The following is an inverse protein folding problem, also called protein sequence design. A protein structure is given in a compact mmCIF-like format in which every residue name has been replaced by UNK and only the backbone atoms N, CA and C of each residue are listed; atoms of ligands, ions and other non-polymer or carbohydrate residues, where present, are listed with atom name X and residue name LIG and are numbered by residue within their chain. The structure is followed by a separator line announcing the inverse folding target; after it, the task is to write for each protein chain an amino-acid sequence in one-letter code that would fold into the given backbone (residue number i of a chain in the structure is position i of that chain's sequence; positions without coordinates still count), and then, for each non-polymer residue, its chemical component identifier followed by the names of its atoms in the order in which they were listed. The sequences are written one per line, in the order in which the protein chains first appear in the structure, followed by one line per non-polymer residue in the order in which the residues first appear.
data_IF_986797248356
#
_entry.id   IF_986797248356
#
_cell.length_a   1.000
_cell.length_b   1.000
_cell.length_c   1.000
_cell.angle_alpha   90.00
_cell.angle_beta   90.00
_cell.angle_gamma   90.00
#
_symmetry.space_group_name_H-M   'P 1'
#
loop_
_entity.id
_entity.type
_entity.pdbx_description
1 polymer ?
#
# COMPACT_ATOMS: atom_id res chain seq x y z
N UNK A 1 -13.22 -52.57 35.02
CA UNK A 1 -12.50 -51.88 34.63
C UNK A 1 -12.97 -51.39 33.68
N UNK A 2 -14.19 -50.46 33.69
CA UNK A 2 -14.78 -49.49 32.28
C UNK A 2 -14.13 -48.09 32.08
N UNK A 3 -13.90 -48.39 30.96
CA UNK A 3 -12.68 -47.35 30.72
C UNK A 3 -13.87 -46.24 29.98
N UNK A 4 -14.25 -45.61 30.88
CA UNK A 4 -15.39 -44.69 29.91
C UNK A 4 -14.58 -43.27 29.69
N UNK A 5 -14.37 -43.48 28.23
CA UNK A 5 -14.16 -42.60 26.58
C UNK A 5 -14.96 -41.81 26.64
N UNK A 6 -15.23 -40.70 27.47
CA UNK A 6 -15.79 -39.44 27.31
C UNK A 6 -15.01 -38.68 25.91
N UNK A 7 -16.53 -39.42 25.19
CA UNK A 7 -15.66 -38.51 23.49
C UNK A 7 -16.39 -36.76 24.32
N UNK A 8 -15.30 -35.74 24.71
CA UNK A 8 -15.76 -34.63 24.62
C UNK A 8 -15.83 -34.21 22.99
N UNK A 9 -16.25 -34.63 22.17
CA UNK A 9 -16.58 -34.38 21.08
C UNK A 9 -16.62 -32.69 20.56
N UNK A 10 -15.85 -32.00 19.90
CA UNK A 10 -15.53 -30.74 19.24
C UNK A 10 -17.03 -29.87 19.65
N UNK A 11 -17.07 -29.36 20.84
CA UNK A 11 -18.02 -28.44 21.38
C UNK A 11 -18.15 -26.97 20.39
N UNK A 12 -17.16 -26.96 19.85
CA UNK A 12 -17.17 -25.41 19.07
C UNK A 12 -17.07 -25.23 17.65
N UNK A 13 -17.56 -26.65 16.87
CA UNK A 13 -18.06 -26.67 15.56
C UNK A 13 -18.76 -25.55 14.90
N UNK A 14 -18.56 -24.70 14.09
CA UNK A 14 -18.99 -24.02 12.97
C UNK A 14 -19.24 -24.51 11.99
N UNK A 15 -20.60 -24.57 11.54
CA UNK A 15 -20.99 -25.05 10.12
C UNK A 15 -20.28 -23.93 9.04
N UNK A 16 -20.20 -24.38 8.00
CA UNK A 16 -19.54 -23.72 6.91
C UNK A 16 -20.54 -22.47 6.49
N UNK A 17 -21.89 -23.32 6.60
CA UNK A 17 -23.29 -22.63 5.58
C UNK A 17 -23.39 -21.21 6.79
N UNK A 18 -23.77 -21.40 8.16
CA UNK A 18 -23.68 -20.29 9.39
C UNK A 18 -22.92 -19.11 9.58
N UNK A 19 -21.62 -19.27 8.50
CA UNK A 19 -20.83 -18.87 8.27
C UNK A 19 -20.86 -17.23 7.52
N UNK A 20 -20.77 -16.10 7.77
CA UNK A 20 -20.29 -14.77 6.71
C UNK A 20 -19.10 -14.68 6.84
N UNK A 21 -18.53 -15.10 4.87
CA UNK A 21 -17.18 -14.70 4.99
C UNK A 21 -16.76 -13.44 4.81
N UNK A 22 -16.15 -12.65 5.32
CA UNK A 22 -15.59 -11.58 5.33
C UNK A 22 -14.57 -11.05 4.69
N UNK A 23 -14.03 -10.95 3.47
CA UNK A 23 -13.04 -10.53 2.65
C UNK A 23 -12.73 -9.27 2.84
N UNK A 24 -13.20 -8.08 3.23
CA UNK A 24 -12.67 -6.90 3.09
C UNK A 24 -13.27 -6.19 4.65
N UNK A 25 -12.45 -5.30 5.19
CA UNK A 25 -13.10 -4.37 6.34
C UNK A 25 -12.39 -3.55 6.50
N UNK A 26 -13.34 -2.05 6.63
CA UNK A 26 -13.27 -0.97 6.56
C UNK A 26 -13.23 -0.59 8.41
N UNK A 27 -12.65 0.41 8.76
CA UNK A 27 -13.01 0.87 10.07
C UNK A 27 -13.23 2.75 10.01
N UNK A 28 -14.31 3.03 10.42
CA UNK A 28 -14.24 4.79 9.98
C UNK A 28 -14.87 5.31 12.00
N UNK A 29 -14.58 6.66 11.72
CA UNK A 29 -15.54 7.03 13.16
C UNK A 29 -16.26 8.42 12.47
N UNK A 30 -17.61 7.96 12.76
CA UNK A 30 -18.50 9.03 12.28
C UNK A 30 -18.30 10.52 13.22
N UNK A 31 -17.96 11.28 13.32
CA UNK A 31 -17.75 12.68 14.23
C UNK A 31 -19.34 13.09 14.62
N UNK A 32 -20.38 12.73 13.61
CA UNK A 32 -21.45 13.57 13.95
C UNK A 32 -22.48 12.34 14.59
N UNK A 33 -22.22 11.50 14.74
CA UNK A 33 -22.87 10.27 15.98
C UNK A 33 -21.89 10.21 16.89
N UNK A 34 -20.85 10.44 17.00
CA UNK A 34 -19.86 9.76 18.01
C UNK A 34 -19.86 8.53 18.18
N UNK A 35 -19.79 7.87 16.97
CA UNK A 35 -19.70 6.48 17.09
C UNK A 35 -18.43 5.93 15.96
N UNK A 36 -18.02 4.43 16.12
CA UNK A 36 -17.08 3.97 14.81
C UNK A 36 -18.47 3.04 13.98
N UNK A 37 -17.93 3.20 12.84
CA UNK A 37 -18.40 2.34 12.00
C UNK A 37 -17.65 1.55 11.45
N UNK A 38 -18.09 -0.04 11.23
CA UNK A 38 -17.84 -1.27 10.50
C UNK A 38 -18.51 -1.12 9.17
N UNK A 39 -17.23 -1.22 8.12
CA UNK A 39 -18.35 -1.48 7.00
C UNK A 39 -17.49 -2.98 6.41
N UNK A 40 -17.74 -3.97 6.22
CA UNK A 40 -17.54 -5.89 5.33
C UNK A 40 -17.85 -5.18 4.00
N UNK A 41 -16.89 -6.73 3.38
CA UNK A 41 -17.46 -7.00 2.43
C UNK A 41 -17.80 -8.50 2.47
N UNK A 42 -18.74 -8.66 2.32
CA UNK A 42 -18.77 -10.61 2.13
C UNK A 42 -18.61 -11.41 1.25
N UNK A 43 -18.08 -11.99 1.15
CA UNK A 43 -18.52 -13.13 -0.13
C UNK A 43 -19.52 -13.68 -0.45
N UNK A 44 -19.85 -13.81 -1.52
CA UNK A 44 -21.19 -15.09 -2.41
C UNK A 44 -20.80 -16.39 -2.91
N UNK A 45 -19.87 -17.14 -2.34
CA UNK A 45 -19.38 -18.74 -2.69
C UNK A 45 -20.23 -19.19 -4.06
N UNK A 46 -21.78 -19.02 -4.08
CA UNK A 46 -22.89 -19.94 -4.92
C UNK A 46 -22.43 -18.57 -6.65
N UNK A 47 -22.10 -17.12 -6.25
CA UNK A 47 -22.34 -16.57 -7.47
C UNK A 47 -20.51 -16.28 -7.82
N UNK A 48 -19.36 -16.86 -7.03
CA UNK A 48 -18.13 -16.96 -7.72
C UNK A 48 -18.39 -18.23 -8.20
N UNK A 49 -18.70 -19.60 -7.90
CA UNK A 49 -18.48 -20.68 -8.90
C UNK A 49 -19.27 -21.10 -10.05
N UNK A 50 -20.36 -20.22 -10.11
CA UNK A 50 -21.61 -20.18 -11.39
C UNK A 50 -21.27 -19.60 -12.43
N UNK A 51 -19.41 -19.82 -12.95
CA UNK A 51 -18.92 -19.35 -14.01
C UNK A 51 -18.46 -20.64 -14.89
N UNK A 52 -18.69 -21.96 -14.13
CA UNK A 52 -18.33 -23.46 -15.23
C UNK A 52 -19.66 -24.08 -14.86
N UNK A 53 -20.29 -24.13 -16.57
CA UNK A 53 -20.99 -25.00 -16.94
C UNK A 53 -22.10 -24.50 -17.94
N UNK A 54 -21.95 -25.58 -18.85
CA UNK A 54 -23.04 -25.11 -20.25
C UNK A 54 -23.51 -24.40 -20.49
N UNK A 55 -23.22 -23.75 -21.49
CA UNK A 55 -24.06 -23.41 -23.03
C UNK A 55 -25.02 -23.08 -23.41
N UNK A 56 -25.81 -22.18 -22.19
CA UNK A 56 -27.20 -21.58 -22.53
C UNK A 56 -26.90 -19.88 -22.71
N UNK A 57 -26.74 -19.38 -23.58
CA UNK A 57 -27.21 -18.05 -23.78
C UNK A 57 -28.63 -17.55 -23.07
N UNK A 58 -28.32 -16.90 -22.02
CA UNK A 58 -29.80 -15.79 -21.40
C UNK A 58 -29.02 -14.64 -21.05
N UNK A 59 -29.33 -13.82 -21.17
CA UNK A 59 -29.07 -12.33 -20.45
C UNK A 59 -29.29 -11.87 -19.35
N UNK A 60 -28.74 -13.05 -17.94
CA UNK A 60 -28.34 -12.22 -16.71
C UNK A 60 -26.86 -11.88 -16.84
N UNK A 61 -27.58 -10.62 -15.86
CA UNK A 61 -26.25 -9.41 -15.72
C UNK A 61 -25.22 -10.64 -14.69
N UNK A 62 -23.76 -10.73 -14.70
CA UNK A 62 -22.90 -11.14 -13.72
C UNK A 62 -23.00 -10.39 -12.93
N UNK A 63 -23.43 -11.61 -11.58
CA UNK A 63 -24.11 -11.71 -10.42
C UNK A 63 -22.84 -10.95 -9.60
N UNK A 64 -22.98 -10.02 -8.89
CA UNK A 64 -21.51 -9.82 -7.89
C UNK A 64 -21.16 -10.75 -7.00
N UNK A 65 -19.91 -11.04 -6.91
CA UNK A 65 -19.26 -12.05 -6.23
C UNK A 65 -19.33 -11.69 -4.59
N UNK A 66 -19.91 -10.63 -4.40
CA UNK A 66 -19.60 -9.94 -3.06
C UNK A 66 -21.26 -8.94 -2.75
N UNK A 67 -20.82 -8.44 -1.40
CA UNK A 67 -22.27 -7.43 -0.95
C UNK A 67 -21.38 -6.16 0.00
N UNK A 68 -21.55 -5.48 0.33
CA UNK A 68 -21.13 -4.54 1.15
C UNK A 68 -21.97 -4.19 2.04
N UNK A 69 -21.86 -4.16 3.69
CA UNK A 69 -22.57 -3.58 4.34
C UNK A 69 -22.41 -2.89 5.81
N UNK A 70 -22.57 -2.16 7.10
CA UNK A 70 -22.10 -1.29 7.71
C UNK A 70 -22.96 -1.37 8.74
N UNK A 71 -22.62 -1.42 9.91
CA UNK A 71 -23.17 -0.63 11.43
C UNK A 71 -22.29 0.11 12.08
N UNK A 72 -22.69 1.01 12.73
CA UNK A 72 -22.38 1.77 13.46
C UNK A 72 -22.60 1.51 15.20
N UNK A 73 -21.48 1.90 16.05
CA UNK A 73 -21.47 1.18 17.33
C UNK A 73 -20.33 2.24 18.29
N UNK A 74 -20.31 2.40 19.84
CA UNK A 74 -19.57 3.03 20.23
C UNK A 74 -18.19 2.43 20.68
N UNK A 75 -18.38 1.30 20.09
CA UNK A 75 -16.34 0.51 19.88
C UNK A 75 -16.91 -0.48 18.41
N UNK A 76 -15.62 -0.78 17.81
CA UNK A 76 -15.20 -1.63 16.69
C UNK A 76 -16.56 -2.79 16.81
N UNK A 77 -16.01 -3.56 17.91
CA UNK A 77 -16.75 -4.78 17.88
C UNK A 77 -18.35 -5.16 18.35
N UNK A 78 -18.68 -3.72 18.94
CA UNK A 78 -20.28 -3.19 18.97
C UNK A 78 -20.92 -3.27 17.48
N UNK A 79 -19.90 -2.19 16.80
CA UNK A 79 -20.09 -1.85 15.29
C UNK A 79 -20.89 -3.27 14.48
N UNK A 80 -19.63 -4.24 14.42
CA UNK A 80 -19.84 -5.97 14.04
C UNK A 80 -20.58 -6.35 14.31
N UNK A 81 -21.05 -6.43 15.59
CA UNK A 81 -22.27 -7.37 16.21
C UNK A 81 -23.54 -6.67 15.71
N UNK A 82 -24.27 -5.73 15.01
CA UNK A 82 -24.84 -4.87 14.76
C UNK A 82 -24.92 -5.30 13.20
N UNK A 83 -24.13 -5.54 12.13
CA UNK A 83 -24.03 -6.32 11.35
C UNK A 83 -24.31 -7.60 11.31
N UNK A 84 -24.24 -8.68 12.11
CA UNK A 84 -24.83 -10.30 12.33
C UNK A 84 -26.47 -10.37 11.68
N UNK A 85 -26.87 -9.45 12.33
CA UNK A 85 -28.64 -9.31 12.17
C UNK A 85 -28.76 -9.24 11.07
N UNK A 86 -28.36 -7.98 9.96
CA UNK A 86 -28.76 -8.03 8.79
C UNK A 86 -28.00 -8.93 7.73
N UNK A 87 -27.21 -9.95 7.84
CA UNK A 87 -26.55 -10.76 6.84
C UNK A 87 -26.74 -12.16 8.02
N UNK A 88 -27.82 -12.23 8.59
CA UNK A 88 -28.47 -13.65 9.04
C UNK A 88 -27.24 -15.05 9.33
N UNK A 89 -26.38 -14.68 9.72
CA UNK A 89 -24.94 -15.68 9.75
C UNK A 89 -23.93 -14.69 10.55
N UNK A 90 -22.96 -15.94 11.45
CA UNK A 90 -22.01 -15.10 12.13
C UNK A 90 -21.01 -14.63 11.19
N UNK A 91 -20.36 -13.45 11.32
CA UNK A 91 -19.33 -12.74 10.78
C UNK A 91 -18.05 -14.04 10.87
N UNK A 92 -17.43 -14.41 10.00
CA UNK A 92 -16.04 -15.19 10.13
C UNK A 92 -14.97 -14.24 9.15
N UNK A 93 -13.92 -13.74 9.96
CA UNK A 93 -13.16 -12.83 9.14
C UNK A 93 -11.47 -13.53 8.84
N UNK A 94 -11.77 -15.08 9.22
CA UNK A 94 -10.64 -15.97 8.85
C UNK A 94 -10.04 -15.87 7.27
N UNK A 95 -11.02 -14.74 6.07
CA UNK A 95 -10.91 -15.07 5.38
C UNK A 95 -10.22 -13.15 4.23
N UNK A 96 -10.40 -12.70 5.78
CA UNK A 96 -10.19 -11.02 5.26
C UNK A 96 -8.64 -10.87 4.81
N UNK A 97 -8.18 -10.10 3.58
CA UNK A 97 -7.37 -9.94 3.05
C UNK A 97 -6.75 -8.20 3.88
N UNK A 98 -7.25 -7.46 3.56
CA UNK A 98 -7.34 -6.12 4.12
C UNK A 98 -8.01 -5.47 5.27
N UNK A 99 -8.08 -4.64 6.00
CA UNK A 99 -8.28 -3.83 6.86
C UNK A 99 -8.14 -2.48 6.62
N UNK A 100 -8.97 -1.53 5.99
CA UNK A 100 -9.23 0.01 5.56
C UNK A 100 -9.26 0.89 6.50
N UNK A 101 -8.57 1.99 6.54
CA UNK A 101 -8.38 2.64 8.00
C UNK A 101 -8.97 4.26 7.21
N UNK A 102 -10.19 4.87 7.59
CA UNK A 102 -10.46 5.96 7.35
C UNK A 102 -9.52 7.03 7.48
N UNK A 103 -9.39 8.30 6.94
CA UNK A 103 -8.92 9.75 7.40
C UNK A 103 -9.71 10.28 8.60
N UNK A 104 -10.73 9.75 8.99
CA UNK A 104 -11.32 10.10 9.90
C UNK A 104 -11.11 9.51 10.96
N UNK A 105 -10.71 8.30 11.43
CA UNK A 105 -10.44 7.42 12.30
C UNK A 105 -9.33 7.35 12.74
N UNK A 106 -8.18 7.15 11.47
CA UNK A 106 -6.78 7.28 11.75
C UNK A 106 -6.65 9.02 12.34
N UNK A 107 -7.31 9.70 12.05
CA UNK A 107 -6.56 11.42 12.87
C UNK A 107 -7.47 11.16 14.37
N UNK A 108 -8.33 10.16 14.84
CA UNK A 108 -8.42 10.13 15.82
C UNK A 108 -7.92 8.94 17.06
N UNK A 109 -7.20 8.54 15.79
CA UNK A 109 -6.55 6.83 16.63
C UNK A 109 -6.39 5.60 16.26
N UNK A 110 -6.02 5.12 15.82
CA UNK A 110 -6.13 3.53 15.30
C UNK A 110 -6.32 2.73 16.15
N UNK A 111 -5.27 2.95 17.61
CA UNK A 111 -5.80 2.00 18.45
C UNK A 111 -6.56 0.87 18.67
N UNK A 112 -8.05 1.64 18.37
CA UNK A 112 -9.11 0.66 18.81
C UNK A 112 -9.39 -0.29 17.98
N UNK A 113 -8.56 0.09 16.79
CA UNK A 113 -8.76 -1.82 15.49
C UNK A 113 -7.65 -2.29 15.93
N UNK A 114 -6.02 -1.99 16.54
CA UNK A 114 -5.20 -2.52 16.76
C UNK A 114 -5.58 -3.65 17.65
N UNK A 115 -6.43 -3.10 19.13
CA UNK A 115 -6.92 -3.86 20.46
C UNK A 115 -7.91 -4.75 20.12
N UNK A 116 -8.98 -4.51 18.71
CA UNK A 116 -9.70 -6.11 18.32
C UNK A 116 -8.56 -6.78 17.44
N UNK A 117 -7.95 -6.55 16.82
CA UNK A 117 -6.70 -7.49 15.90
C UNK A 117 -6.16 -8.17 17.08
N UNK A 118 -5.97 -7.47 17.93
CA UNK A 118 -4.70 -8.02 19.13
C UNK A 118 -5.90 -9.29 19.71
N UNK A 119 -7.20 -9.28 19.92
CA UNK A 119 -7.82 -10.12 20.78
C UNK A 119 -8.72 -10.57 20.39
N UNK A 120 -8.90 -10.25 18.95
CA UNK A 120 -9.65 -11.25 18.54
C UNK A 120 -8.79 -12.52 17.70
N UNK A 121 -9.21 -13.85 17.42
CA UNK A 121 -8.71 -15.04 17.69
C UNK A 121 -8.84 -15.64 15.87
N UNK A 122 -9.88 -14.93 15.31
CA UNK A 122 -10.01 -15.74 14.30
C UNK A 122 -9.25 -14.54 13.00
N UNK A 123 -9.13 -13.35 13.35
CA UNK A 123 -8.45 -12.20 12.52
C UNK A 123 -6.33 -12.66 12.63
N UNK A 124 -6.30 -12.69 11.19
CA UNK A 124 -4.71 -12.86 11.33
C UNK A 124 -4.15 -11.28 11.16
N UNK A 125 -3.13 -11.15 12.32
CA UNK A 125 -2.34 -10.18 11.88
C UNK A 125 -1.53 -9.78 10.67
N UNK A 126 -1.61 -10.74 9.86
CA UNK A 126 -0.52 -10.54 8.69
C UNK A 126 -1.71 -10.03 7.51
N UNK A 127 -3.26 -9.19 8.13
CA UNK A 127 -4.19 -8.66 7.10
C UNK A 127 -3.23 -7.68 6.98
N UNK A 128 -3.59 -6.67 5.65
CA UNK A 128 -2.86 -5.67 4.96
C UNK A 128 -3.89 -4.31 5.66
N UNK A 129 -3.00 -3.45 6.56
CA UNK A 129 -3.80 -2.33 6.59
C UNK A 129 -2.98 -1.43 5.76
N UNK A 130 -4.10 -0.82 5.21
CA UNK A 130 -4.36 0.66 4.36
C UNK A 130 -5.57 1.49 4.78
N UNK A 131 -4.87 2.70 4.39
CA UNK A 131 -5.56 4.10 4.60
C UNK A 131 -6.48 4.29 3.55
N UNK A 132 -7.45 5.31 3.62
CA UNK A 132 -7.97 6.38 2.62
C UNK A 132 -8.73 7.18 3.17
N UNK A 133 -8.78 8.12 2.22
CA UNK A 133 -9.58 9.38 1.78
C UNK A 133 -10.79 9.63 1.79
N UNK A 134 -11.51 8.20 0.61
CA UNK A 134 -12.37 8.39 0.43
C UNK A 134 -13.29 7.18 1.44
N UNK A 135 -14.55 7.45 0.85
CA UNK A 135 -15.40 6.46 1.89
C UNK A 135 -15.63 5.05 1.52
N UNK A 136 -15.41 4.28 2.54
CA UNK A 136 -15.24 3.04 2.79
C UNK A 136 -16.32 2.09 1.62
N UNK A 137 -17.04 2.55 2.11
CA UNK A 137 -18.29 1.61 1.34
C UNK A 137 -18.05 1.47 -0.21
N UNK A 138 -17.82 2.89 -0.99
CA UNK A 138 -17.38 2.87 -1.88
C UNK A 138 -16.08 2.01 -2.60
N UNK A 139 -15.48 2.21 -1.94
CA UNK A 139 -14.13 1.78 -1.99
C UNK A 139 -14.51 -0.22 -1.77
N UNK A 140 -14.89 -0.33 -1.28
CA UNK A 140 -15.37 -1.85 -0.97
C UNK A 140 -16.46 -2.60 -2.01
N UNK A 141 -16.80 -1.23 -2.81
CA UNK A 141 -18.01 -2.20 -3.45
C UNK A 141 -17.10 -1.39 -4.87
N UNK A 142 -16.40 -1.47 -5.27
CA UNK A 142 -15.98 -1.25 -6.35
C UNK A 142 -15.79 -2.49 -7.34
N UNK A 143 -16.36 -2.24 -9.02
CA UNK A 143 -16.31 -3.36 -9.28
C UNK A 143 -14.94 -3.37 -10.43
N UNK A 144 -14.04 -4.22 -10.31
CA UNK A 144 -12.66 -4.88 -10.88
C UNK A 144 -12.98 -5.74 -12.00
N UNK A 145 -12.10 -4.82 -13.75
CA UNK A 145 -12.53 -6.40 -14.38
C UNK A 145 -12.25 -7.65 -14.40
N UNK A 146 -11.48 -7.75 -13.51
CA UNK A 146 -10.43 -9.15 -13.09
C UNK A 146 -10.84 -9.83 -12.11
N UNK A 147 -11.65 -9.25 -11.26
CA UNK A 147 -12.24 -9.54 -9.68
C UNK A 147 -13.62 -9.78 -9.71
N UNK A 148 -14.19 -10.65 -9.40
CA UNK A 148 -15.42 -10.74 -9.23
C UNK A 148 -15.93 -9.87 -7.24
N UNK A 149 -14.32 -10.03 -6.60
CA UNK A 149 -14.71 -9.81 -4.97
C UNK A 149 -13.88 -8.70 -5.17
N UNK A 150 -14.10 -7.55 -4.70
CA UNK A 150 -13.28 -6.07 -4.41
C UNK A 150 -12.17 -6.37 -3.57
N UNK A 151 -12.28 -6.74 -2.87
CA UNK A 151 -11.78 -7.50 -1.53
C UNK A 151 -9.93 -7.96 -2.37
N UNK A 152 -10.59 -9.31 -2.78
CA UNK A 152 -9.51 -9.99 -3.54
C UNK A 152 -8.89 -9.13 -4.76
N UNK A 153 -9.12 -8.15 -5.01
CA UNK A 153 -8.88 -7.44 -5.78
C UNK A 153 -8.00 -6.23 -5.65
N UNK A 154 -8.20 -6.14 -4.78
CA UNK A 154 -7.64 -4.99 -3.92
C UNK A 154 -6.36 -5.37 -3.48
N UNK A 155 -6.11 -6.52 -2.99
CA UNK A 155 -5.30 -7.29 -2.34
C UNK A 155 -4.29 -7.49 -3.32
N UNK A 156 -4.84 -8.06 -4.53
CA UNK A 156 -3.93 -8.24 -5.81
C UNK A 156 -3.31 -7.27 -6.37
N UNK A 157 -3.99 -6.19 -6.68
CA UNK A 157 -3.73 -5.06 -7.13
C UNK A 157 -2.22 -4.58 -6.45
N UNK A 158 -2.89 -4.07 -4.98
CA UNK A 158 -1.32 -3.75 -3.61
C UNK A 158 -0.21 -4.54 -4.23
N UNK A 159 -0.13 -6.04 -4.37
CA UNK A 159 0.86 -6.67 -4.25
C UNK A 159 1.57 -6.74 -6.01
N UNK A 160 0.55 -6.42 -7.07
CA UNK A 160 1.30 -6.20 -8.45
C UNK A 160 2.00 -4.86 -8.09
N UNK A 161 1.21 -3.69 -7.58
CA UNK A 161 2.41 -2.44 -7.70
C UNK A 161 3.38 -2.18 -6.69
N UNK A 162 3.43 -3.49 -5.50
CA UNK A 162 4.55 -3.45 -4.85
C UNK A 162 5.88 -4.16 -5.61
N UNK A 163 5.54 -5.45 -6.14
CA UNK A 163 6.10 -5.86 -6.74
C UNK A 163 6.74 -5.19 -8.26
N UNK A 164 6.20 -4.49 -9.08
CA UNK A 164 6.63 -3.92 -10.06
C UNK A 164 6.58 -2.78 -10.30
N UNK A 165 6.70 -1.37 -9.24
CA UNK A 165 6.62 -0.13 -9.22
C UNK A 165 7.59 0.53 -8.08
N UNK A 166 6.91 -0.24 -7.07
CA UNK A 166 7.47 -0.01 -5.87
C UNK A 166 7.10 1.61 -5.39
N UNK A 167 6.04 1.79 -5.26
CA UNK A 167 5.42 3.16 -4.66
C UNK A 167 4.56 3.18 -4.09
N UNK A 168 4.55 1.88 -3.29
CA UNK A 168 3.88 1.37 -1.68
C UNK A 168 4.44 1.10 -0.52
N UNK A 169 4.18 1.54 0.66
CA UNK A 169 5.05 1.11 1.77
C UNK A 169 4.15 -0.52 1.90
N UNK A 170 4.73 -1.42 2.48
CA UNK A 170 3.87 -2.73 3.13
C UNK A 170 3.95 -2.46 4.74
N UNK A 171 2.98 -3.07 5.12
CA UNK A 171 2.01 -2.66 6.54
C UNK A 171 0.75 -3.44 6.55
N UNK A 172 1.82 -4.81 7.27
CA UNK A 172 0.03 -5.63 7.78
C UNK A 172 -0.03 -5.20 9.35
N UNK A 173 -1.12 -5.56 10.01
CA UNK A 173 -1.65 -5.49 11.51
C UNK A 173 -0.14 -5.81 12.33
N UNK A 174 0.45 -6.66 11.95
CA UNK A 174 1.70 -6.95 12.97
C UNK A 174 2.85 -5.73 12.99
N UNK A 175 2.52 -5.51 11.60
CA UNK A 175 4.10 -4.66 11.59
C UNK A 175 3.65 -3.02 11.89
N UNK A 176 2.40 -2.87 12.05
CA UNK A 176 2.37 -1.81 12.58
C UNK A 176 1.82 -1.62 14.40
N UNK A 177 1.35 -2.95 14.87
CA UNK A 177 1.86 -3.59 16.32
C UNK A 177 3.26 -3.35 16.61
N UNK A 178 4.18 -3.59 16.05
CA UNK A 178 5.36 -3.90 16.52
C UNK A 178 6.21 -2.07 16.05
N UNK A 179 5.96 -1.69 14.81
CA UNK A 179 6.09 0.02 15.00
C UNK A 179 5.76 1.05 15.82
N UNK A 180 4.37 0.55 16.07
CA UNK A 180 3.52 1.55 17.59
C UNK A 180 5.02 1.61 19.02
N UNK A 181 5.18 0.37 18.86
CA UNK A 181 5.98 0.08 20.18
C UNK A 181 7.50 0.19 19.80
N UNK A 182 7.92 0.41 18.64
CA UNK A 182 9.19 0.57 18.42
C UNK A 182 9.79 1.86 19.09
N UNK A 183 10.94 2.58 19.89
CA UNK A 183 11.28 3.51 19.84
C UNK A 183 12.10 4.10 18.64
N UNK A 184 11.77 5.70 18.24
CA UNK A 184 12.09 6.71 17.04
C UNK A 184 11.79 6.13 16.05
N UNK A 185 10.57 4.94 15.60
CA UNK A 185 10.02 4.83 14.15
C UNK A 185 8.60 4.92 14.27
N UNK A 186 8.22 5.28 13.51
CA UNK A 186 6.61 5.92 13.20
C UNK A 186 5.74 4.47 12.35
N UNK A 187 4.75 4.58 12.38
CA UNK A 187 4.12 4.08 11.57
C UNK A 187 3.90 4.49 10.13
N UNK A 188 3.82 3.81 9.06
CA UNK A 188 3.76 4.27 7.92
C UNK A 188 2.61 3.25 6.64
N UNK A 189 1.77 3.25 6.31
CA UNK A 189 0.70 2.03 5.67
C UNK A 189 0.33 2.67 4.52
N UNK A 190 0.47 1.82 3.50
CA UNK A 190 -0.54 2.34 1.97
C UNK A 190 -1.30 3.45 2.27
N UNK A 191 -1.99 4.24 1.36
CA UNK A 191 -2.61 4.67 0.95
C UNK A 191 -3.82 4.20 -0.55
N UNK A 192 -4.51 3.89 -0.44
CA UNK A 192 -5.47 3.91 -1.46
C UNK A 192 -6.73 4.70 -2.26
N UNK A 193 -7.05 5.04 -3.11
CA UNK A 193 -8.11 6.05 -3.59
C UNK A 193 -8.99 5.16 -4.60
N UNK A 194 -10.33 5.62 -4.63
CA UNK A 194 -11.09 5.58 -5.73
C UNK A 194 -10.68 7.10 -7.06
N UNK A 195 -10.18 6.45 -8.06
CA UNK A 195 -10.20 7.28 -9.63
C UNK A 195 -11.03 6.90 -9.83
N UNK A 196 -12.36 7.90 -10.51
CA UNK A 196 -13.21 7.71 -11.51
C UNK A 196 -12.58 8.51 -12.59
N UNK A 197 -13.09 7.44 -13.68
CA UNK A 197 -12.83 7.86 -15.20
C UNK A 197 -13.70 9.41 -14.89
N UNK A 198 -12.98 10.78 -15.80
CA UNK A 198 -13.92 11.40 -16.07
C UNK A 198 -14.35 11.01 -17.62
N UNK A 199 -15.50 9.99 -17.67
CA UNK A 199 -16.67 9.89 -18.87
C UNK A 199 -16.47 11.55 -19.62
N UNK A 200 -15.70 11.37 -20.65
CA UNK A 200 -15.57 12.53 -21.81
C UNK A 200 -16.20 13.58 -21.92
N UNK A 201 -16.29 14.82 -21.58
CA UNK A 201 -17.47 15.56 -22.09
C UNK A 201 -17.39 16.00 -23.59
N UNK A 202 -18.50 15.08 -23.80
CA UNK A 202 -18.85 14.92 -25.26
C UNK A 202 -19.42 16.30 -25.63
N UNK A 203 -18.08 17.24 -26.80
CA UNK A 203 -18.96 17.66 -27.61
C UNK A 203 -20.22 16.91 -28.90
N UNK A 204 -20.88 17.24 -28.66
CA UNK A 204 -22.50 17.51 -29.38
C UNK A 204 -22.01 17.03 -30.68
N UNK A 205 -21.98 16.02 -31.27
CA UNK A 205 -21.79 15.76 -32.83
C UNK A 205 -22.89 14.43 -32.70
N UNK A 206 -24.14 14.66 -32.93
CA UNK A 206 -24.79 13.94 -33.41
C UNK A 206 -24.74 13.59 -34.91
N UNK A 207 -24.93 12.54 -35.83
CA UNK A 207 -25.06 11.84 -36.60
C UNK A 207 -24.87 10.28 -36.53
N UNK A 208 -26.01 9.71 -36.56
CA UNK A 208 -26.42 8.55 -36.66
C UNK A 208 -25.10 7.52 -37.51
N UNK A 209 -24.71 6.35 -36.63
CA UNK A 209 -24.52 5.17 -37.49
C UNK A 209 -23.94 3.98 -36.47
N UNK A 210 -24.71 2.66 -36.19
CA UNK A 210 -25.01 1.82 -35.36
C UNK A 210 -22.91 1.22 -35.73
N UNK A 211 -22.62 1.69 -33.90
CA UNK A 211 -21.25 1.19 -33.97
C UNK A 211 -21.28 -0.70 -33.42
N UNK A 212 -20.60 -1.65 -34.02
CA UNK A 212 -20.81 -2.65 -33.57
C UNK A 212 -20.16 -3.13 -31.91
N UNK A 213 -20.88 -4.00 -31.34
CA UNK A 213 -20.82 -4.59 -30.91
C UNK A 213 -19.21 -5.45 -30.57
N UNK A 214 -18.47 -4.22 -29.52
CA UNK A 214 -17.32 -4.63 -29.25
C UNK A 214 -15.98 -3.66 -28.11
N UNK A 215 -16.87 -2.64 -28.05
CA UNK A 215 -16.11 -1.77 -27.09
C UNK A 215 -15.94 -2.37 -25.71
N UNK A 216 -14.61 -3.06 -25.50
CA UNK A 216 -13.92 -2.92 -23.94
C UNK A 216 -14.06 -1.36 -23.20
N UNK A 217 -15.02 -1.03 -22.69
CA UNK A 217 -15.19 -0.22 -21.62
C UNK A 217 -14.25 -0.14 -20.55
N UNK A 218 -13.43 1.25 -20.80
CA UNK A 218 -12.46 1.45 -19.60
C UNK A 218 -13.56 1.40 -18.07
N UNK A 219 -13.49 0.94 -16.87
CA UNK A 219 -13.94 0.63 -15.67
C UNK A 219 -14.42 2.23 -15.30
N UNK A 220 -15.46 2.50 -15.17
CA UNK A 220 -16.03 3.76 -14.70
C UNK A 220 -14.87 4.10 -13.32
N UNK A 221 -15.16 3.04 -12.70
CA UNK A 221 -13.87 3.12 -11.57
C UNK A 221 -12.55 2.44 -11.23
N UNK A 222 -11.60 2.60 -10.72
CA UNK A 222 -10.54 2.29 -10.34
C UNK A 222 -9.72 2.38 -9.14
N UNK A 223 -8.99 1.61 -8.59
CA UNK A 223 -8.37 2.02 -7.65
C UNK A 223 -6.96 2.70 -7.39
N UNK A 224 -6.95 4.05 -6.83
CA UNK A 224 -5.39 4.42 -7.20
C UNK A 224 -5.08 3.92 -6.02
N UNK A 225 -3.23 3.61 -6.20
CA UNK A 225 -2.16 3.50 -5.15
C UNK A 225 -1.47 4.53 -4.84
N UNK A 226 -2.08 5.72 -4.08
CA UNK A 226 -1.72 6.82 -3.64
C UNK A 226 -0.61 7.36 -2.68
N UNK A 227 0.51 6.13 -2.66
CA UNK A 227 1.92 6.33 -1.94
C UNK A 227 1.39 5.73 -0.32
N UNK A 228 1.24 6.67 0.88
CA UNK A 228 1.11 6.29 2.13
C UNK A 228 0.46 7.24 3.12
N UNK A 229 0.35 7.40 4.34
CA UNK A 229 -0.45 7.91 5.47
C UNK A 229 0.79 7.09 6.51
N UNK A 230 1.35 8.64 6.54
CA UNK A 230 2.20 8.63 7.98
C UNK A 230 1.94 8.87 9.22
N UNK A 231 2.16 8.79 10.15
CA UNK A 231 1.48 8.13 11.48
C UNK A 231 2.54 9.50 12.73
N UNK A 232 1.87 9.54 13.97
CA UNK A 232 2.82 9.97 15.03
C UNK A 232 2.23 9.03 16.30
N UNK A 233 2.65 8.18 17.03
CA UNK A 233 2.28 7.51 17.82
C UNK A 233 1.00 6.62 16.84
N UNK A 234 -0.22 6.32 17.46
CA UNK A 234 -1.29 5.93 16.75
C UNK A 234 -2.04 6.74 15.65
N UNK A 235 -1.96 8.30 16.06
CA UNK A 235 -2.61 9.07 15.00
C UNK A 235 -1.75 9.64 13.59
N UNK A 236 -2.75 9.69 12.49
CA UNK A 236 -2.15 10.06 11.38
C UNK A 236 -1.69 11.44 11.48
N UNK A 237 -0.30 11.69 10.88
CA UNK A 237 0.31 12.85 10.59
C UNK A 237 0.16 13.59 9.49
N UNK A 238 0.09 12.98 8.00
CA UNK A 238 -0.15 12.93 6.82
C UNK A 238 0.09 11.97 5.85
N UNK A 239 -0.29 13.03 4.66
CA UNK A 239 0.04 12.13 3.39
C UNK A 239 1.16 12.32 2.68
N UNK A 240 1.68 11.04 2.89
CA UNK A 240 2.80 11.03 1.74
C UNK A 240 2.94 10.31 0.30
N UNK A 241 3.42 11.30 -0.93
CA UNK A 241 2.84 10.77 -2.37
C UNK A 241 3.43 9.72 -3.01
N UNK A 242 2.82 9.20 -3.87
CA UNK A 242 4.00 7.83 -4.77
C UNK A 242 5.43 8.33 -4.58
N UNK A 243 5.86 9.44 -5.17
CA UNK A 243 7.03 9.77 -5.57
C UNK A 243 8.02 9.90 -4.42
N UNK A 244 7.56 10.30 -2.65
CA UNK A 244 8.44 10.39 -1.40
C UNK A 244 8.35 8.89 -1.35
N UNK A 245 7.18 8.07 -1.41
CA UNK A 245 6.86 6.87 -0.71
C UNK A 245 7.63 6.07 -1.86
N UNK A 246 8.33 6.38 -2.79
CA UNK A 246 9.13 5.18 -3.68
C UNK A 246 10.85 5.66 -2.90
N UNK A 247 11.07 7.13 -2.10
CA UNK A 247 12.12 7.32 -1.87
C UNK A 247 12.43 7.05 -0.84
N UNK A 248 11.14 6.73 0.26
CA UNK A 248 11.05 6.11 1.79
C UNK A 248 11.39 4.42 1.62
N UNK A 249 11.44 4.04 0.06
CA UNK A 249 11.89 2.68 -0.06
C UNK A 249 12.64 2.57 -0.59
N UNK A 250 13.60 3.18 -1.07
CA UNK A 250 15.42 3.34 -1.09
C UNK A 250 16.16 3.60 -0.14
N UNK A 251 15.58 4.77 0.88
CA UNK A 251 16.09 4.44 2.04
C UNK A 251 16.49 3.54 3.23
N UNK A 252 14.91 2.79 3.10
CA UNK A 252 14.36 1.80 3.66
C UNK A 252 15.43 0.23 3.52
N UNK A 253 15.60 0.43 1.85
CA UNK A 253 16.44 -0.59 1.02
C UNK A 253 15.12 -1.88 1.02
N UNK A 254 13.83 -1.45 0.78
CA UNK A 254 13.13 -2.61 0.37
C UNK A 254 11.87 -2.06 -0.88
N UNK A 255 13.18 -1.63 -1.62
CA UNK A 255 12.06 -1.66 -3.16
C UNK A 255 12.21 -3.16 -3.77
N UNK A 256 11.33 -3.67 -4.75
CA UNK A 256 11.40 -4.87 -5.23
C UNK A 256 11.99 -4.76 -6.35
N UNK A 257 10.61 -3.94 -7.10
CA UNK A 257 11.33 -3.29 -8.50
C UNK A 257 10.36 -2.12 -8.59
N UNK A 258 11.46 -1.22 -9.59
CA UNK A 258 11.25 0.60 -10.42
C UNK A 258 11.64 0.69 -11.13
N UNK A 259 10.68 1.20 -12.35
CA UNK A 259 11.43 1.82 -13.37
C UNK A 259 11.53 3.61 -13.26
N UNK A 260 12.43 4.07 -13.49
CA UNK A 260 13.19 5.38 -13.79
C UNK A 260 13.00 5.34 -15.21
N UNK A 261 12.77 6.44 -15.46
CA UNK A 261 12.33 7.24 -17.04
C UNK A 261 13.35 8.14 -17.03
N UNK A 262 14.70 8.33 -17.38
CA UNK A 262 15.40 9.23 -17.43
C UNK A 262 15.59 9.78 -19.21
N UNK A 263 15.84 11.32 -19.04
CA UNK A 263 16.54 11.97 -20.22
C UNK A 263 17.45 11.30 -20.94
N UNK A 264 17.53 11.39 -21.92
CA UNK A 264 19.05 10.97 -23.10
C UNK A 264 20.22 12.10 -22.75
N UNK A 265 21.21 11.64 -22.28
CA UNK A 265 22.69 12.31 -21.45
C UNK A 265 23.26 13.27 -22.89
N UNK A 266 23.09 13.19 -23.90
CA UNK A 266 23.54 13.85 -25.09
C UNK A 266 22.73 15.00 -26.08
N UNK A 267 21.38 14.75 -25.89
CA UNK A 267 20.52 15.44 -26.38
C UNK A 267 19.31 15.71 -25.72
N UNK A 268 18.68 17.28 -26.36
CA UNK A 268 17.77 17.66 -25.84
C UNK A 268 16.43 17.33 -26.78
N UNK A 269 15.37 16.45 -26.57
CA UNK A 269 14.71 15.74 -27.01
C UNK A 269 13.53 15.02 -26.05
N UNK A 270 12.49 15.12 -26.12
CA UNK A 270 11.15 14.12 -25.60
C UNK A 270 11.55 12.58 -25.69
N UNK A 271 12.65 12.21 -25.89
CA UNK A 271 13.19 10.56 -25.72
C UNK A 271 13.94 10.28 -24.99
N UNK A 272 13.82 9.51 -24.27
CA UNK A 272 14.03 8.90 -23.06
C UNK A 272 14.82 7.85 -23.02
N UNK A 273 14.97 6.88 -21.77
CA UNK A 273 15.83 6.05 -21.13
C UNK A 273 15.41 4.79 -20.07
N UNK A 274 14.43 4.13 -20.43
CA UNK A 274 14.10 3.44 -19.14
C UNK A 274 14.88 2.05 -18.62
N UNK A 275 14.68 2.62 -17.51
CA UNK A 275 15.75 1.81 -16.66
C UNK A 275 14.96 1.22 -15.68
N UNK A 276 14.90 -0.47 -15.39
CA UNK A 276 14.44 -0.91 -14.55
C UNK A 276 15.22 -1.20 -13.63
N UNK A 277 15.34 -0.77 -12.13
CA UNK A 277 16.09 -1.27 -10.62
C UNK A 277 15.59 -2.79 -10.48
N UNK A 278 15.88 -2.82 -10.05
CA UNK A 278 15.81 -4.63 -9.46
C UNK A 278 16.58 -5.09 -8.59
N UNK A 279 17.54 -4.26 -7.94
CA UNK A 279 18.21 -4.55 -6.79
C UNK A 279 18.39 -3.27 -6.07
N UNK A 280 18.37 -2.77 -4.72
CA UNK A 280 18.62 -1.98 -4.18
C UNK A 280 19.34 -2.46 -2.68
N UNK A 281 20.52 -2.13 -2.15
CA UNK A 281 21.10 -2.32 -1.27
C UNK A 281 21.26 -0.71 0.05
N UNK A 282 20.64 -1.25 1.17
CA UNK A 282 20.99 0.07 2.06
C UNK A 282 21.63 -0.16 2.73
N UNK A 283 23.04 1.01 3.68
CA UNK A 283 23.68 1.32 4.41
C UNK A 283 23.26 2.55 5.44
N UNK A 284 23.18 2.10 6.95
CA UNK A 284 22.59 3.17 7.35
C UNK A 284 23.92 3.64 8.76
N UNK A 285 23.94 4.78 8.58
CA UNK A 285 25.27 5.04 10.05
C UNK A 285 24.50 6.17 10.64
N UNK A 286 24.70 6.37 12.20
CA UNK A 286 24.48 7.16 12.89
C UNK A 286 25.64 7.69 13.78
N UNK A 287 25.68 9.11 13.87
CA UNK A 287 26.78 9.26 14.81
C UNK A 287 26.03 10.03 15.65
N UNK A 288 27.07 10.76 16.60
CA UNK A 288 26.29 12.00 17.69
C UNK A 288 27.16 12.43 17.91
N UNK A 289 27.30 14.05 17.81
CA UNK A 289 28.34 15.10 17.57
C UNK A 289 28.21 15.90 18.34
N UNK A 290 28.44 16.30 19.53
CA UNK A 290 27.98 17.75 20.70
C UNK A 290 26.66 17.48 20.89
N UNK A 291 26.14 16.34 21.27
CA UNK A 291 25.05 15.62 21.53
C UNK A 291 23.98 15.76 20.66
N UNK A 292 23.97 15.98 18.95
CA UNK A 292 23.27 16.21 18.02
C UNK A 292 23.83 14.67 17.28
N UNK A 293 22.04 14.31 17.11
CA UNK A 293 22.65 12.89 16.23
C UNK A 293 22.76 13.84 14.93
N UNK A 294 23.59 12.27 13.30
CA UNK A 294 23.49 12.62 12.42
C UNK A 294 23.42 11.63 12.02
N UNK A 295 23.27 11.53 10.44
CA UNK A 295 22.19 10.27 9.84
C UNK A 295 23.29 10.18 8.16
N UNK A 296 23.75 9.40 7.80
CA UNK A 296 24.14 9.22 6.39
C UNK A 296 23.61 7.87 6.14
N UNK A 297 22.55 8.03 4.75
CA UNK A 297 22.19 7.05 4.24
C UNK A 297 23.11 6.54 3.19
N UNK A 298 23.46 5.43 2.49
CA UNK A 298 23.90 5.04 1.77
C UNK A 298 23.19 4.09 0.96
N UNK A 299 22.51 4.67 -0.71
CA UNK A 299 21.72 3.50 -1.49
C UNK A 299 22.75 3.25 -2.63
N UNK A 300 22.45 1.98 -2.70
CA UNK A 300 23.30 1.27 -3.89
C UNK A 300 22.34 0.17 -4.72
N UNK A 301 21.84 0.95 -5.67
CA UNK A 301 21.09 0.78 -6.88
C UNK A 301 21.82 -0.34 -8.18
N UNK A 302 20.80 -0.66 -8.54
CA UNK A 302 21.13 -1.82 -9.55
C UNK A 302 20.29 -1.88 -10.70
N UNK A 303 20.79 -1.25 -11.66
CA UNK A 303 19.37 -1.37 -12.64
C UNK A 303 20.07 -2.04 -14.11
N UNK A 304 18.84 -2.21 -15.08
CA UNK A 304 18.89 -3.20 -16.82
C UNK A 304 17.97 -1.84 -17.27
N UNK A 305 18.78 -1.78 -18.35
CA UNK A 305 18.32 -0.81 -19.70
C UNK A 305 16.93 -1.73 -20.04
N UNK A 306 15.55 -1.38 -19.98
CA UNK A 306 14.42 -1.90 -20.96
C UNK A 306 14.22 -1.04 -21.92
N UNK A 307 14.11 0.05 -22.37
CA UNK A 307 14.15 1.31 -23.49
C UNK A 307 14.76 2.08 -23.23
N UNK A 308 16.09 2.17 -24.78
CA UNK A 308 16.23 3.38 -25.03
C UNK A 308 15.91 4.59 -26.78
N UNK A 309 14.67 4.85 -26.58
CA UNK A 309 15.12 6.12 -27.83
C UNK A 309 16.10 7.08 -28.42
N UNK A 310 16.92 7.17 -27.54
CA UNK A 310 18.18 7.84 -27.90
C UNK A 310 18.59 7.23 -28.87
N UNK A 311 18.97 8.41 -30.27
CA UNK A 311 20.16 8.07 -31.12
C UNK A 311 21.16 7.51 -30.60
N UNK A 312 21.63 7.94 -29.38
CA UNK A 312 23.03 7.84 -29.47
C UNK A 312 24.01 6.38 -29.46
N UNK A 313 25.31 5.93 -29.41
CA UNK A 313 25.66 5.06 -29.24
C UNK A 313 26.03 4.47 -28.06
N UNK A 314 26.12 3.66 -27.52
CA UNK A 314 26.34 3.34 -26.18
C UNK A 314 27.63 3.26 -26.11
N UNK A 315 28.45 4.20 -25.56
CA UNK A 315 29.55 4.22 -25.52
C UNK A 315 29.94 4.39 -23.73
N UNK A 316 31.03 4.02 -23.08
CA UNK A 316 30.93 4.12 -21.35
C UNK A 316 30.88 5.51 -21.08
N UNK A 317 31.18 6.09 -22.01
CA UNK A 317 30.37 8.47 -21.23
C UNK A 317 29.31 8.21 -21.21
N UNK A 318 28.42 7.16 -22.25
CA UNK A 318 27.15 7.12 -22.59
C UNK A 318 26.63 6.68 -20.91
N UNK A 319 27.12 5.45 -20.42
CA UNK A 319 26.78 4.84 -19.68
C UNK A 319 26.76 5.41 -18.18
N UNK A 320 28.48 6.20 -18.32
CA UNK A 320 28.52 6.83 -16.66
C UNK A 320 27.80 8.18 -16.39
N UNK A 321 27.09 8.61 -17.58
CA UNK A 321 26.10 9.54 -17.73
C UNK A 321 25.20 8.95 -17.28
N UNK A 322 24.67 7.76 -17.69
CA UNK A 322 22.99 7.14 -17.29
C UNK A 322 23.23 6.69 -15.86
N UNK A 323 24.42 5.97 -15.29
CA UNK A 323 24.75 6.30 -13.93
C UNK A 323 24.55 7.27 -13.15
N UNK A 324 25.14 8.55 -13.46
CA UNK A 324 24.56 9.14 -12.54
C UNK A 324 23.51 10.33 -12.62
N UNK A 325 22.84 9.94 -13.79
CA UNK A 325 21.69 10.34 -13.60
C UNK A 325 20.30 9.36 -13.36
N UNK A 326 20.52 8.32 -12.98
CA UNK A 326 19.97 7.15 -12.15
C UNK A 326 20.22 7.32 -10.34
N UNK A 327 21.63 8.16 -10.44
CA UNK A 327 21.77 7.93 -8.51
C UNK A 327 20.68 9.40 -8.12
N UNK A 328 21.16 10.40 -9.15
CA UNK A 328 20.74 11.54 -9.21
C UNK A 328 18.52 11.85 -8.93
N UNK A 329 18.51 11.06 -9.69
CA UNK A 329 16.70 10.69 -9.89
C UNK A 329 16.51 9.59 -8.28
N UNK A 330 17.02 8.91 -7.90
CA UNK A 330 16.58 8.30 -6.48
C UNK A 330 17.12 9.44 -5.30
N UNK A 331 18.37 10.11 -5.33
CA UNK A 331 18.45 11.11 -4.34
C UNK A 331 17.57 11.73 -3.99
N UNK A 332 17.39 12.54 -5.56
CA UNK A 332 15.92 13.59 -5.19
C UNK A 332 14.63 13.12 -4.67
N UNK A 333 14.27 11.93 -4.72
CA UNK A 333 12.95 11.00 -4.30
C UNK A 333 13.27 10.70 -3.05
N UNK A 334 14.63 9.92 -2.76
CA UNK A 334 14.72 10.02 -1.25
C UNK A 334 15.08 11.51 -0.03
N UNK A 335 15.30 12.59 -0.54
CA UNK A 335 15.59 13.54 -0.27
C UNK A 335 13.78 14.48 0.03
N UNK A 336 13.28 13.94 -1.18
CA UNK A 336 11.52 14.71 -1.28
C UNK A 336 10.89 14.19 -0.07
N UNK A 337 11.52 12.76 -0.06
CA UNK A 337 10.76 11.60 1.25
C UNK A 337 11.53 12.45 2.59
N UNK A 338 12.36 12.63 2.75
CA UNK A 338 12.98 13.20 4.17
C UNK A 338 12.36 14.67 4.23
N UNK A 339 12.43 15.03 3.37
CA UNK A 339 11.77 16.40 3.49
C UNK A 339 10.38 16.52 3.91
N UNK A 340 9.44 15.96 3.09
CA UNK A 340 7.83 15.42 3.94
C UNK A 340 7.69 14.67 5.34
N UNK A 341 8.78 13.47 5.10
CA UNK A 341 8.80 13.04 6.78
C UNK A 341 8.88 14.00 7.70
N UNK A 342 9.72 15.44 7.56
CA UNK A 342 10.26 16.00 8.60
C UNK A 342 8.93 17.16 8.53
N UNK A 343 8.17 17.62 7.20
CA UNK A 343 6.96 18.47 7.36
C UNK A 343 5.51 17.66 8.53
N UNK A 344 5.98 16.58 8.76
CA UNK A 344 5.12 15.60 9.43
C UNK A 344 5.21 15.12 10.61
N UNK A 345 6.79 15.71 11.33
CA UNK A 345 7.24 15.32 12.30
C UNK A 345 7.34 13.77 12.58
N UNK A 346 7.22 12.91 11.38
CA UNK A 346 7.19 11.36 11.32
C UNK A 346 8.48 10.44 11.03
N UNK A 347 9.00 10.17 12.14
CA UNK A 347 10.22 9.36 11.63
C UNK A 347 9.93 7.88 11.10
N UNK A 348 8.76 7.64 10.04
CA UNK A 348 9.06 7.06 8.61
C UNK A 348 10.10 5.84 8.17
N UNK A 349 11.28 6.35 8.73
CA UNK A 349 12.25 5.95 8.65
C UNK A 349 13.08 5.22 9.28
N UNK A 350 12.80 5.07 10.68
CA UNK A 350 13.67 4.86 12.16
C UNK A 350 14.90 5.07 11.68
N UNK A 351 14.91 6.39 11.67
CA UNK A 351 16.61 6.99 12.23
C UNK A 351 16.60 7.09 13.75
N UNK A 352 15.51 7.41 15.16
CA UNK A 352 15.51 7.24 16.21
C UNK A 352 15.90 6.08 16.29
N UNK A 353 14.72 5.20 15.71
CA UNK A 353 15.51 3.82 15.91
C UNK A 353 17.07 3.08 15.99
N UNK A 354 17.70 3.59 15.20
CA UNK A 354 18.92 3.34 14.72
C UNK A 354 19.71 4.48 16.10
N UNK A 355 19.77 5.31 15.91
CA UNK A 355 19.98 5.77 17.54
C UNK A 355 19.78 5.44 18.60
N UNK A 356 19.12 4.93 19.21
CA UNK A 356 18.53 4.16 20.46
C UNK A 356 18.78 2.72 20.26
N UNK A 357 18.98 2.54 18.93
CA UNK A 357 19.80 1.06 19.25
C UNK A 357 21.34 1.58 19.21
N UNK A 358 22.26 2.34 18.78
CA UNK A 358 23.62 2.18 18.99
C UNK A 358 23.95 3.22 20.15
N UNK A 359 23.09 4.16 20.53
CA UNK A 359 23.56 4.87 21.66
C UNK A 359 21.94 5.16 22.52
N UNK A 360 22.08 4.35 23.13
CA UNK A 360 20.79 3.97 24.13
C UNK A 360 20.72 5.27 25.13
N UNK A 361 22.47 5.79 25.56
CA UNK A 361 22.52 6.43 27.14
C UNK A 361 22.29 7.70 26.14
N UNK A 362 22.51 8.27 25.17
CA UNK A 362 22.13 9.83 25.01
C UNK A 362 20.63 9.33 24.19
N UNK A 363 20.02 8.10 23.44
CA UNK A 363 18.52 8.49 23.22
C UNK A 363 17.39 8.37 24.59
N UNK A 364 18.22 8.07 25.82
CA UNK A 364 17.18 8.81 27.03
C UNK A 364 16.94 10.20 27.54
N UNK A 365 18.07 10.64 26.83
CA UNK A 365 18.01 12.23 26.38
C UNK A 365 17.12 12.95 25.44
N UNK A 366 17.14 12.25 24.51
CA UNK A 366 16.56 12.70 23.01
C UNK A 366 14.74 12.15 22.92
N UNK A 367 14.36 10.73 23.39
CA UNK A 367 13.18 10.33 23.25
C UNK A 367 12.18 10.49 23.53
N UNK A 368 11.92 12.07 24.58
CA UNK A 368 10.55 12.72 24.91
C UNK A 368 10.38 13.80 23.88
N UNK A 369 11.22 14.10 23.14
CA UNK A 369 11.48 15.34 22.04
C UNK A 369 12.04 14.83 20.67
N UNK A 370 12.03 13.52 20.56
CA UNK A 370 12.48 12.96 19.07
C UNK A 370 12.38 13.34 18.03
N UNK A 371 10.57 13.76 17.92
CA UNK A 371 9.80 14.38 17.00
C UNK A 371 11.13 15.92 16.69
N UNK A 372 11.36 16.52 17.56
CA UNK A 372 11.45 18.22 17.11
C UNK A 372 13.46 17.59 17.00
N UNK A 373 13.75 16.42 17.81
CA UNK A 373 15.14 16.26 17.01
C UNK A 373 15.52 15.99 15.52
N UNK A 374 14.07 15.07 15.13
CA UNK A 374 13.89 14.42 14.01
C UNK A 374 13.85 15.72 12.89
N UNK A 375 12.95 16.38 13.22
CA UNK A 375 13.06 18.04 12.33
C UNK A 375 14.23 18.70 11.57
N UNK A 376 15.35 18.45 13.13
CA UNK A 376 16.47 19.41 12.39
C UNK A 376 17.43 18.05 11.99
N UNK A 377 17.45 17.13 11.93
CA UNK A 377 18.26 16.21 11.91
C UNK A 377 19.01 16.35 10.56
N UNK A 378 20.22 16.17 10.76
CA UNK A 378 21.34 15.90 9.39
C UNK A 378 21.16 14.87 9.17
N UNK A 379 20.55 14.77 7.50
CA UNK A 379 20.31 13.31 6.25
C UNK A 379 21.45 13.55 5.71
N UNK A 380 22.45 13.11 5.40
CA UNK A 380 23.32 13.13 4.43
C UNK A 380 23.01 11.41 3.48
N UNK A 381 22.45 11.90 2.31
CA UNK A 381 21.92 10.89 1.42
C UNK A 381 23.56 10.60 0.01
N UNK A 382 23.95 9.67 0.02
CA UNK A 382 24.99 9.23 -0.92
C UNK A 382 24.30 8.31 -1.84
N UNK A 383 24.42 8.24 -2.98
CA UNK A 383 23.52 7.43 -3.60
C UNK A 383 24.52 6.68 -4.50
N UNK A 384 24.49 5.51 -4.96
CA UNK A 384 25.20 4.68 -6.26
C UNK A 384 24.64 4.25 -6.74
N UNK A 385 24.57 4.20 -8.45
CA UNK A 385 23.90 3.88 -9.30
C UNK A 385 24.47 2.80 -10.02
N UNK A 386 24.42 1.65 -10.31
CA UNK A 386 25.14 0.87 -11.53
C UNK A 386 24.20 0.38 -12.55
N UNK A 387 24.24 0.68 -13.94
CA UNK A 387 23.02 -0.40 -15.04
C UNK A 387 23.80 -1.47 -15.21
N UNK A 388 23.76 -2.52 -15.66
CA UNK A 388 24.18 -3.81 -15.84
C UNK A 388 23.43 -4.10 -17.31
N UNK A 389 24.05 -4.14 -17.80
CA UNK A 389 23.92 -4.91 -19.53
C UNK A 389 22.88 -3.74 -20.69
N UNK A 390 22.79 -3.81 -21.64
CA UNK A 390 22.13 -2.76 -22.26
C UNK A 390 20.95 -4.18 -22.51
N UNK A 391 20.90 -5.04 -22.57
CA UNK A 391 20.17 -6.17 -23.07
C UNK A 391 21.38 -7.40 -23.87
N UNK A 392 20.12 -7.96 -24.92
CA UNK A 392 21.06 -8.80 -26.21
C UNK A 392 21.43 -8.06 -27.16
N UNK A 393 20.99 -6.89 -27.13
CA UNK A 393 21.11 -5.44 -28.39
C UNK A 393 21.59 -4.62 -27.45
N UNK A 394 22.55 -3.82 -28.02
CA UNK A 394 23.09 -2.61 -27.03
C UNK A 394 22.33 -1.70 -28.01
N UNK A 395 22.00 -1.84 -29.42
CA UNK A 395 21.58 -0.46 -30.14
C UNK A 395 19.90 -1.14 -30.45
N UNK A 396 19.18 -0.05 -30.52
CA UNK A 396 17.63 0.01 -31.02
C UNK A 396 17.69 -1.35 -32.03
N UNK A 397 16.55 -2.14 -31.99
CA UNK A 397 16.27 -3.00 -32.99
C UNK A 397 15.65 -1.91 -34.29
N UNK A 398 16.46 -1.81 -34.98
CA UNK A 398 15.82 -1.14 -36.37
C UNK A 398 16.08 -1.40 -37.71
N UNK A 399 15.97 -1.11 -38.68
CA UNK A 399 15.96 -2.54 -39.84
C UNK A 399 17.42 -1.91 -40.89
#
# INVERSE_FOLDING_TARGET
MTLLLTAAGCWNRKEPESLALVVGMGFNYDRQSKEYEAVVNIAKPAAIEGGGGDGRSSGGGQEDGSFVTSAKGKNIFEALRKIEPVVSRELFWGHSEEVIISEDLARRGIQPVLDFYSRERESRLSNFMLATDNELKDLLQVKLPLEKVAGVGIRRQIQTVQITQSVIPFADVRMVLIDLNRPGREIFVPRIRLKKEQSGQGGQTSSGGASPEGGGGQPEESIEIAGGAAFRGDRFAGWVDPVSTQGWLYITGRPSRATEILPCPNFKCDQHVAVEIHRVFRRLEVAIEDGKPQVKVVVSVEGRLQQKDCPDQFTKQYVDKLHSLLAERVRQKAEKAVNRAKQLRSDIFGFGNAVYRKYPREWDKLKDDWEEHFTRLEVEIEVKAHIRRPGMVVDPAGP
#
